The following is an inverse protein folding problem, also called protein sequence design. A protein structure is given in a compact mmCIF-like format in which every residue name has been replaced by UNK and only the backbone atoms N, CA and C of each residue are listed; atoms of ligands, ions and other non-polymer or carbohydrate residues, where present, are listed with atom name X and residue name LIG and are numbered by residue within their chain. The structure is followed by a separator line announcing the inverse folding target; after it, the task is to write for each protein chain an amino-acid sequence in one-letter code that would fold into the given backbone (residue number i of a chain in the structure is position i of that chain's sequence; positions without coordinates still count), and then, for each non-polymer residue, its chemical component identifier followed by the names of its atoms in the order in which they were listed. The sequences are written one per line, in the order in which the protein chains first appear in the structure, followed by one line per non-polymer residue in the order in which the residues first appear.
data_IF_600881947944
#
_entry.id   IF_600881947944
#
_cell.length_a   1.000
_cell.length_b   1.000
_cell.length_c   1.000
_cell.angle_alpha   90.00
_cell.angle_beta   90.00
_cell.angle_gamma   90.00
#
_symmetry.space_group_name_H-M   'P 1'
#
loop_
_entity.id
_entity.type
_entity.pdbx_description
1 polymer ?
#
# COMPACT_ATOMS: atom_id res chain seq x y z
N UNK A 1 -20.11 2.30 10.55
CA UNK A 1 -19.87 2.88 9.92
C UNK A 1 -18.77 2.39 8.57
N UNK A 2 -19.36 2.12 7.10
CA UNK A 2 -18.23 1.71 5.96
C UNK A 2 -17.34 2.16 5.74
N UNK A 3 -16.08 1.47 5.54
CA UNK A 3 -14.80 1.75 5.19
C UNK A 3 -14.79 2.32 3.60
N UNK A 4 -15.80 2.29 2.81
CA UNK A 4 -15.80 2.35 1.90
C UNK A 4 -16.69 4.18 1.43
N UNK A 5 -17.18 4.58 3.05
CA UNK A 5 -17.55 6.21 3.07
C UNK A 5 -16.29 6.96 3.36
N UNK A 6 -15.77 6.86 4.10
CA UNK A 6 -14.64 7.27 4.98
C UNK A 6 -13.50 7.66 4.34
N UNK A 7 -13.12 6.50 3.46
CA UNK A 7 -11.60 6.67 3.62
C UNK A 7 -11.04 6.69 2.21
N UNK A 8 -10.24 7.84 1.67
CA UNK A 8 -10.06 8.55 0.56
C UNK A 8 -8.45 8.15 0.22
N UNK A 9 -8.10 7.99 -0.77
CA UNK A 9 -6.53 7.73 -1.04
C UNK A 9 -6.41 9.53 -1.69
N UNK A 10 -5.33 9.74 -1.19
CA UNK A 10 -5.05 11.15 -2.05
C UNK A 10 -4.08 11.09 -3.42
N UNK A 11 -4.43 12.45 -4.03
CA UNK A 11 -4.11 12.38 -5.41
C UNK A 11 -2.29 12.06 -5.67
N UNK A 12 -1.74 11.45 -6.87
CA UNK A 12 -0.55 11.66 -6.36
C UNK A 12 0.20 12.92 -6.57
N UNK A 13 -0.24 13.85 -6.85
CA UNK A 13 -0.43 15.03 -7.36
C UNK A 13 0.06 15.40 -5.98
N UNK A 14 -0.10 15.00 -4.66
CA UNK A 14 -0.04 15.90 -3.58
C UNK A 14 0.32 14.92 -2.67
N UNK A 15 1.00 14.18 -3.37
CA UNK A 15 1.88 13.12 -2.29
C UNK A 15 2.92 13.39 -1.86
N UNK A 16 3.18 13.36 -0.71
CA UNK A 16 4.48 13.96 0.00
C UNK A 16 5.16 12.17 1.43
N UNK A 17 6.22 12.54 0.92
CA UNK A 17 7.27 11.22 1.24
C UNK A 17 7.06 11.38 2.68
N UNK A 18 6.24 10.15 3.65
CA UNK A 18 6.51 9.92 4.93
C UNK A 18 7.87 9.94 5.65
N UNK A 19 7.91 10.78 6.40
CA UNK A 19 8.94 10.64 7.32
C UNK A 19 8.63 9.93 8.88
N UNK A 20 7.64 9.26 9.23
CA UNK A 20 7.13 8.16 10.07
C UNK A 20 5.80 7.02 9.76
N UNK A 21 5.87 6.47 10.21
CA UNK A 21 5.37 5.38 9.81
C UNK A 21 4.25 5.45 10.69
N UNK A 22 2.91 5.67 10.35
CA UNK A 22 1.46 6.19 11.55
C UNK A 22 1.12 4.93 12.53
N UNK A 23 0.90 4.48 13.62
CA UNK A 23 0.65 3.68 14.44
C UNK A 23 -1.05 3.82 14.35
N UNK A 24 -1.23 2.27 13.53
CA UNK A 24 -2.74 2.51 12.84
C UNK A 24 -3.38 1.15 13.74
N UNK A 25 -2.52 0.65 14.96
CA UNK A 25 -2.93 -0.94 15.61
C UNK A 25 -4.30 -0.52 16.28
N UNK A 26 -4.63 0.57 16.41
CA UNK A 26 -6.16 0.90 17.08
C UNK A 26 -7.32 1.35 16.29
N UNK A 27 -6.96 1.08 15.14
CA UNK A 27 -7.90 1.59 13.70
C UNK A 27 -9.02 -0.04 13.36
N UNK A 28 -10.50 0.39 13.29
CA UNK A 28 -11.02 -0.92 12.75
C UNK A 28 -11.07 -1.24 11.61
N UNK A 29 -10.72 -0.48 11.13
CA UNK A 29 -10.46 -0.91 9.25
C UNK A 29 -9.56 -0.03 8.56
N UNK A 30 -8.69 -1.02 7.75
CA UNK A 30 -7.64 -0.69 7.06
C UNK A 30 -7.36 -0.98 5.53
N UNK A 31 -8.14 0.05 4.84
CA UNK A 31 -8.03 -0.21 3.63
C UNK A 31 -6.06 -0.52 3.16
N UNK A 32 -6.24 -1.33 1.89
CA UNK A 32 -4.58 -1.43 1.90
C UNK A 32 -4.53 -2.09 0.14
N UNK A 33 -3.49 -0.82 -0.74
CA UNK A 33 -3.58 -1.11 -2.02
C UNK A 33 -1.73 -1.62 -2.09
N UNK A 34 -1.56 -2.60 -3.00
CA UNK A 34 -0.44 -2.82 -2.96
C UNK A 34 0.11 -2.48 -4.06
N UNK A 35 1.22 -1.53 -4.44
CA UNK A 35 1.75 -1.23 -5.92
C UNK A 35 2.25 -1.71 -6.62
N UNK A 36 2.24 -2.37 -7.50
CA UNK A 36 3.60 -3.61 -8.14
C UNK A 36 4.23 -2.74 -9.68
N UNK A 37 4.93 -3.80 -9.61
CA UNK A 37 6.05 -3.36 -10.99
C UNK A 37 6.21 -4.48 -11.63
N UNK A 38 5.68 -4.75 -12.64
CA UNK A 38 6.61 -5.74 -13.63
C UNK A 38 6.50 -5.59 -15.46
N UNK A 39 7.98 -5.03 -15.81
CA UNK A 39 8.94 -4.49 -16.55
C UNK A 39 8.37 -5.48 -17.94
N UNK A 40 8.16 -7.33 -17.28
CA UNK A 40 7.64 -8.52 -18.09
C UNK A 40 6.83 -8.91 -18.31
N UNK A 41 5.50 -7.97 -18.14
CA UNK A 41 3.88 -8.18 -17.84
C UNK A 41 3.24 -8.52 -19.07
N UNK A 42 3.38 -10.09 -19.39
CA UNK A 42 2.30 -10.18 -20.82
C UNK A 42 1.04 -11.06 -20.28
N UNK A 43 0.50 -10.58 -21.34
CA UNK A 43 -1.06 -11.83 -21.66
C UNK A 43 -0.78 -12.56 -22.43
N UNK A 44 -1.66 -13.88 -21.75
CA UNK A 44 -1.51 -15.20 -22.51
C UNK A 44 -2.82 -15.40 -22.24
N UNK A 45 -3.09 -15.87 -23.32
CA UNK A 45 -4.68 -16.42 -23.78
C UNK A 45 -6.01 -15.50 -23.56
N UNK A 46 -6.87 -16.03 -22.67
CA UNK A 46 -8.16 -15.45 -22.29
C UNK A 46 -7.84 -14.25 -21.03
N UNK A 47 -6.63 -13.40 -21.17
CA UNK A 47 -6.71 -12.36 -20.12
C UNK A 47 -5.92 -12.82 -18.96
N UNK A 48 -5.20 -13.88 -19.13
CA UNK A 48 -4.34 -14.09 -17.79
C UNK A 48 -3.09 -13.37 -18.26
N UNK A 49 -2.28 -13.00 -16.88
CA UNK A 49 -1.44 -12.31 -17.53
C UNK A 49 -0.17 -12.96 -16.13
N UNK A 50 0.93 -12.71 -16.73
CA UNK A 50 2.30 -13.48 -16.46
C UNK A 50 3.11 -12.85 -16.52
N UNK A 51 4.18 -12.63 -15.33
CA UNK A 51 5.36 -11.25 -15.31
C UNK A 51 5.50 -11.91 -13.60
N UNK A 52 7.07 -11.51 -13.34
CA UNK A 52 7.67 -11.30 -12.62
C UNK A 52 7.79 -10.05 -11.25
N UNK A 53 6.21 -9.76 -11.29
CA UNK A 53 5.78 -8.30 -10.93
C UNK A 53 6.39 -8.58 -9.21
N UNK A 54 6.88 -7.36 -9.36
CA UNK A 54 7.30 -7.43 -7.50
C UNK A 54 6.27 -5.86 -6.42
N UNK A 55 6.50 -5.49 -5.46
CA UNK A 55 5.76 -4.97 -4.86
C UNK A 55 6.69 -4.09 -4.83
N UNK A 56 6.42 -2.50 -5.34
CA UNK A 56 7.36 -1.75 -5.28
C UNK A 56 6.59 -0.32 -4.03
N UNK A 57 5.66 -0.91 -3.32
CA UNK A 57 4.87 0.35 -2.20
C UNK A 57 3.91 -0.22 -2.11
N UNK A 58 3.33 0.37 -0.97
CA UNK A 58 2.19 0.10 0.11
C UNK A 58 1.59 1.39 0.14
N UNK A 59 0.14 1.69 -0.25
CA UNK A 59 -1.29 2.42 0.47
C UNK A 59 -1.68 2.11 1.52
N UNK A 60 -2.18 2.57 2.30
CA UNK A 60 -3.05 2.46 3.74
C UNK A 60 -3.54 4.10 3.51
N UNK A 61 -5.32 3.46 3.89
CA UNK A 61 -6.07 4.09 4.13
C UNK A 61 -6.99 3.87 5.49
N UNK A 62 -7.23 5.11 6.23
CA UNK A 62 -7.95 4.79 7.31
C UNK A 62 -9.10 5.82 7.45
N UNK A 63 -10.58 5.52 8.48
CA UNK A 63 -11.13 6.67 8.50
C UNK A 63 -10.07 8.17 8.96
N UNK A 64 -9.88 9.06 8.47
CA UNK A 64 -9.53 10.21 8.57
C UNK A 64 -7.57 10.13 8.03
N UNK A 65 -7.40 8.68 8.03
CA UNK A 65 -5.75 9.15 7.70
C UNK A 65 -5.51 8.40 6.04
N UNK A 66 -4.71 8.97 5.43
CA UNK A 66 -4.24 7.91 3.96
C UNK A 66 -2.53 8.52 3.86
N UNK A 67 -2.01 7.08 3.04
CA UNK A 67 -0.36 7.24 3.23
C UNK A 67 -0.02 6.28 2.28
N UNK A 68 1.08 6.53 1.39
CA UNK A 68 1.65 5.58 0.40
C UNK A 68 3.25 5.66 0.97
N UNK A 69 3.67 4.20 1.30
CA UNK A 69 5.23 4.01 1.50
C UNK A 69 5.79 3.32 0.36
N UNK A 70 6.44 4.25 -0.34
CA UNK A 70 7.62 3.49 -1.06
C UNK A 70 8.61 3.14 -0.92
N UNK A 71 9.03 1.35 -1.51
CA UNK A 71 10.13 1.10 -1.02
C UNK A 71 11.07 0.79 -2.08
N UNK A 72 10.54 0.20 -3.32
CA UNK A 72 11.14 -0.50 -4.73
C UNK A 72 11.37 0.18 -5.65
N UNK A 73 10.42 1.83 -5.79
CA UNK A 73 10.71 2.09 -7.19
C UNK A 73 12.12 2.36 -7.78
N UNK A 74 12.24 2.77 -9.17
CA UNK A 74 13.40 3.04 -9.84
C UNK A 74 13.70 4.27 -9.76
N UNK A 75 12.97 4.97 -9.93
CA UNK A 75 12.90 6.58 -9.62
C UNK A 75 13.69 7.16 -8.57
N UNK A 76 13.55 6.22 -7.51
CA UNK A 76 14.18 6.49 -6.45
C UNK A 76 13.24 7.30 -5.61
N UNK A 77 13.39 8.20 -4.08
CA UNK A 77 12.24 8.37 -3.58
C UNK A 77 11.63 7.35 -2.29
N UNK A 78 12.33 6.04 -2.28
CA UNK A 78 11.99 5.08 -1.60
C UNK A 78 12.66 4.97 -0.39
N UNK A 79 11.66 4.82 0.94
CA UNK A 79 11.98 4.50 2.13
C UNK A 79 12.72 3.17 2.15
N UNK A 80 13.55 2.75 3.77
CA UNK A 80 14.00 1.90 3.91
C UNK A 80 13.28 0.53 3.78
N UNK A 81 13.15 -0.40 3.05
CA UNK A 81 12.28 -1.57 2.13
C UNK A 81 12.05 -2.05 4.14
N UNK A 82 13.31 -2.97 4.64
CA UNK A 82 12.89 -3.72 6.26
C UNK A 82 11.77 -2.85 7.08
N UNK A 83 12.15 -1.52 7.24
CA UNK A 83 11.50 -0.92 8.24
C UNK A 83 9.67 -0.62 7.54
N UNK A 84 9.39 -0.56 6.02
CA UNK A 84 8.05 -0.78 5.59
C UNK A 84 7.59 -1.95 5.78
N UNK A 85 8.78 -3.37 5.48
CA UNK A 85 7.49 -4.12 5.39
C UNK A 85 7.75 -4.83 6.95
N UNK A 86 8.45 -4.38 8.06
CA UNK A 86 8.32 -4.71 9.56
C UNK A 86 6.85 -3.67 10.33
N UNK A 87 6.77 -2.49 9.63
CA UNK A 87 5.82 -2.17 10.06
C UNK A 87 4.39 -2.26 9.34
N UNK A 88 4.34 -3.00 8.11
CA UNK A 88 3.17 -3.39 7.55
C UNK A 88 2.42 -4.85 8.56
N UNK A 89 3.82 -6.13 8.30
CA UNK A 89 3.65 -6.71 9.19
C UNK A 89 3.26 -6.80 10.24
N UNK A 90 3.54 -5.93 11.15
CA UNK A 90 2.70 -5.57 12.57
C UNK A 90 1.53 -5.57 12.37
N UNK A 91 0.98 -4.51 11.57
CA UNK A 91 -0.66 -3.92 11.25
C UNK A 91 -1.10 -5.35 10.65
N UNK A 92 -0.86 -6.05 9.91
CA UNK A 92 -1.31 -7.08 9.85
C UNK A 92 -1.76 -8.19 10.97
N UNK A 93 -0.73 -8.15 11.97
CA UNK A 93 -1.31 -8.87 12.94
C UNK A 93 -2.07 -8.55 13.55
N UNK A 94 -2.35 -7.30 13.67
CA UNK A 94 -3.65 -6.82 14.68
C UNK A 94 -4.83 -7.16 13.94
N UNK A 95 -6.05 -6.64 15.26
CA UNK A 95 -7.33 -7.34 15.35
C UNK A 95 -8.06 -6.44 14.02
N UNK A 96 -7.50 -5.36 13.21
CA UNK A 96 -7.88 -4.40 12.54
C UNK A 96 -8.20 -5.21 11.63
N UNK A 97 -9.38 -5.09 10.55
CA UNK A 97 -10.20 -5.18 9.46
C UNK A 97 -9.07 -4.93 8.61
N UNK A 98 -8.76 -5.89 7.22
CA UNK A 98 -7.60 -4.92 6.52
C UNK A 98 -8.42 -5.83 5.03
N UNK A 99 -8.67 -4.75 3.94
CA UNK A 99 -9.50 -4.62 2.99
C UNK A 99 -8.31 -4.15 2.20
N UNK A 100 -7.96 -5.40 1.47
CA UNK A 100 -7.24 -5.48 0.04
C UNK A 100 -8.15 -5.31 -1.37
N UNK A 101 -7.16 -4.24 -2.13
CA UNK A 101 -7.44 -3.91 -3.33
C UNK A 101 -6.72 -4.14 -4.77
#
# INVERSE_FOLDING_TARGET
MSLKNNIVFKPQTEWVKPTEFPDLRFCNEIAIDLETHDPELKTMGSGSVVGKGKVVGIAVATDGYSGYFPFDHEGGGNLEKSKVIQWFTDICKTTSTKIFH
#
